data_IF_207922551008
#
_entry.id   IF_207922551008
#
_cell.length_a   1.000
_cell.length_b   1.000
_cell.length_c   1.000
_cell.angle_alpha   90.00
_cell.angle_beta   90.00
_cell.angle_gamma   90.00
#
_symmetry.space_group_name_H-M   'P 1'
#
loop_
_entity.id
_entity.type
_entity.pdbx_description
1 polymer ?
#
# COMPACT_ATOMS: atom_id res chain seq x y z
N UNK A 1 -18.00 -8.52 -26.87
CA UNK A 1 -17.96 -8.09 -25.62
C UNK A 1 -19.13 -8.18 -24.66
N UNK A 2 -19.50 -8.55 -23.83
CA UNK A 2 -20.54 -7.87 -23.29
C UNK A 2 -20.81 -6.66 -22.39
N UNK A 3 -21.51 -5.88 -21.84
CA UNK A 3 -21.36 -4.35 -21.60
C UNK A 3 -20.50 -4.55 -20.05
N UNK A 4 -21.26 -5.65 -19.17
CA UNK A 4 -20.48 -5.95 -17.73
C UNK A 4 -18.96 -6.41 -18.20
N UNK A 5 -18.52 -7.09 -19.05
CA UNK A 5 -16.96 -7.22 -19.50
C UNK A 5 -15.86 -5.85 -19.34
N UNK A 6 -17.14 -5.25 -20.75
CA UNK A 6 -15.98 -3.93 -20.71
C UNK A 6 -16.12 -3.35 -19.51
N UNK A 7 -16.96 -2.73 -18.69
CA UNK A 7 -16.99 -2.41 -17.20
C UNK A 7 -15.91 -2.86 -16.38
N UNK A 8 -15.94 -3.83 -16.45
CA UNK A 8 -14.56 -4.70 -15.62
C UNK A 8 -13.22 -4.56 -16.15
N UNK A 9 -12.93 -4.50 -17.21
CA UNK A 9 -11.78 -4.03 -18.28
C UNK A 9 -11.83 -2.21 -17.93
N UNK A 10 -12.98 -1.51 -17.68
CA UNK A 10 -12.38 -0.44 -17.23
C UNK A 10 -11.72 -0.29 -15.91
N UNK A 11 -13.12 -0.54 -14.93
CA UNK A 11 -12.31 -0.76 -13.74
C UNK A 11 -10.85 -0.92 -13.84
N UNK A 12 -10.43 -2.65 -14.27
CA UNK A 12 -9.20 -3.24 -14.07
C UNK A 12 -8.05 -1.94 -14.59
N UNK A 13 -8.07 -0.98 -15.90
CA UNK A 13 -7.47 -0.24 -16.02
C UNK A 13 -6.74 1.10 -15.25
N UNK A 14 -7.90 1.56 -14.72
CA UNK A 14 -7.73 2.32 -13.41
C UNK A 14 -6.93 2.08 -11.98
N UNK A 15 -8.03 0.67 -11.78
CA UNK A 15 -6.66 0.35 -11.33
C UNK A 15 -5.25 0.41 -11.04
N UNK A 16 -4.75 -0.25 -12.46
CA UNK A 16 -3.89 -0.24 -12.64
C UNK A 16 -3.10 0.68 -13.32
N UNK A 17 -3.78 1.93 -13.55
CA UNK A 17 -3.03 3.32 -13.04
C UNK A 17 -2.70 3.70 -12.17
N UNK A 18 -3.40 3.30 -11.06
CA UNK A 18 -3.43 3.76 -9.78
C UNK A 18 -1.68 3.09 -8.87
N UNK A 19 -1.74 1.62 -9.13
CA UNK A 19 -0.76 1.24 -8.61
C UNK A 19 0.33 1.71 -9.45
N UNK A 20 0.25 2.21 -10.84
CA UNK A 20 1.65 3.05 -11.41
C UNK A 20 2.06 4.41 -10.84
N UNK A 21 1.28 4.73 -10.93
CA UNK A 21 1.19 6.39 -9.94
C UNK A 21 1.68 5.94 -8.36
N UNK A 22 1.25 4.87 -8.36
CA UNK A 22 1.53 4.61 -6.54
C UNK A 22 3.15 4.14 -6.65
N UNK A 23 3.87 3.48 -7.82
CA UNK A 23 4.83 3.01 -7.68
C UNK A 23 5.75 4.29 -8.14
N UNK A 24 5.54 4.93 -9.36
CA UNK A 24 6.51 5.53 -9.21
C UNK A 24 6.57 7.17 -8.08
N UNK A 25 5.47 7.44 -7.34
CA UNK A 25 5.95 8.74 -6.18
C UNK A 25 6.83 7.39 -5.23
N UNK A 26 6.25 6.55 -5.17
CA UNK A 26 6.96 6.10 -3.82
C UNK A 26 8.45 5.59 -4.58
N UNK A 27 9.03 5.51 -5.52
CA UNK A 27 10.58 5.17 -6.06
C UNK A 27 10.92 6.88 -5.57
N UNK A 28 10.53 7.60 -5.97
CA UNK A 28 10.32 9.31 -6.22
C UNK A 28 10.98 9.32 -4.51
N UNK A 29 9.90 9.66 -3.68
CA UNK A 29 9.70 9.42 -2.53
C UNK A 29 10.94 8.45 -1.69
N UNK A 30 11.36 7.40 -1.86
CA UNK A 30 12.16 6.69 -1.56
C UNK A 30 13.83 7.38 -1.85
N UNK A 31 13.91 8.31 -2.99
CA UNK A 31 15.20 8.31 -3.40
C UNK A 31 15.36 9.77 -2.82
N UNK A 32 14.51 10.51 -2.31
CA UNK A 32 14.40 12.10 -1.94
C UNK A 32 14.22 11.84 -0.74
N UNK A 33 14.11 10.60 0.13
CA UNK A 33 14.06 10.64 1.58
C UNK A 33 15.68 10.86 2.34
N UNK A 34 16.07 11.95 2.65
CA UNK A 34 17.25 12.08 3.65
C UNK A 34 17.72 11.07 4.96
N UNK A 35 16.82 9.93 4.58
CA UNK A 35 17.18 9.13 6.03
C UNK A 35 17.02 7.42 5.48
N UNK A 36 17.48 6.61 5.91
CA UNK A 36 17.21 5.07 5.72
C UNK A 36 16.30 4.68 6.00
N UNK A 37 15.07 5.25 7.15
CA UNK A 37 14.13 4.53 6.96
C UNK A 37 13.23 4.62 6.12
N UNK A 38 12.44 6.05 5.49
CA UNK A 38 11.90 6.54 4.73
C UNK A 38 12.39 5.74 3.86
N UNK A 39 13.53 5.57 3.32
CA UNK A 39 14.13 5.15 1.80
C UNK A 39 13.62 3.91 1.71
N UNK A 40 13.77 3.62 2.86
CA UNK A 40 13.64 1.74 2.92
C UNK A 40 12.05 1.50 2.77
N UNK A 41 11.49 2.30 3.63
CA UNK A 41 9.91 2.04 3.76
C UNK A 41 9.46 2.12 2.08
N UNK A 42 9.41 3.58 1.47
CA UNK A 42 9.06 3.71 0.27
C UNK A 42 9.56 2.76 -0.71
N UNK A 43 10.99 2.26 -0.73
CA UNK A 43 11.32 1.65 -1.62
C UNK A 43 10.36 -0.02 -1.53
N UNK A 44 10.58 -0.17 -0.25
CA UNK A 44 9.26 -1.99 -0.30
C UNK A 44 7.44 -1.11 -0.95
N UNK A 45 7.30 -0.35 -0.47
CA UNK A 45 5.86 0.26 -0.81
C UNK A 45 5.79 0.61 -2.04
N UNK A 46 7.05 0.52 -3.22
CA UNK A 46 7.06 0.97 -4.29
C UNK A 46 7.17 -0.80 -5.31
N UNK A 47 7.69 -1.83 -4.28
CA UNK A 47 7.79 -2.89 -4.63
C UNK A 47 6.18 -3.63 -4.33
N UNK A 48 5.57 -3.69 -3.36
CA UNK A 48 4.15 -4.14 -3.67
C UNK A 48 3.46 -3.61 -4.47
N UNK A 49 3.30 -2.12 -4.53
CA UNK A 49 2.95 -1.91 -5.63
C UNK A 49 2.83 -2.39 -7.44
N UNK A 50 4.48 -2.75 -7.52
CA UNK A 50 4.96 -3.65 -8.48
C UNK A 50 4.22 -5.00 -8.51
N UNK A 51 3.96 -5.78 -7.61
CA UNK A 51 3.34 -7.14 -7.39
C UNK A 51 1.38 -6.58 -8.29
N UNK A 52 1.28 -6.19 -7.30
CA UNK A 52 -0.13 -5.45 -7.27
C UNK A 52 -0.76 -5.40 -9.06
N UNK A 53 0.45 -4.46 -9.26
CA UNK A 53 0.13 -3.90 -11.10
C UNK A 53 0.26 -5.59 -11.65
N UNK A 54 1.42 -6.31 -11.65
CA UNK A 54 1.80 -7.54 -12.49
C UNK A 54 0.59 -8.30 -12.19
N UNK A 55 -0.71 -8.34 -11.25
CA UNK A 55 -1.64 -9.22 -10.94
C UNK A 55 -2.36 -8.40 -11.88
N UNK A 56 -3.15 -7.36 -11.85
CA UNK A 56 -3.39 -6.61 -12.67
C UNK A 56 -3.98 -6.79 -14.05
N UNK A 57 -2.59 -6.61 -14.41
CA UNK A 57 -2.00 -6.88 -16.30
C UNK A 57 -2.78 -8.31 -16.30
N UNK A 58 -2.35 -9.70 -15.30
CA UNK A 58 -2.32 -11.03 -15.89
C UNK A 58 -4.24 -10.79 -15.58
N UNK A 59 -5.13 -10.35 -14.56
CA UNK A 59 -6.32 -10.64 -14.65
C UNK A 59 -7.06 -9.69 -15.99
N UNK A 60 -6.50 -8.81 -16.62
CA UNK A 60 -6.71 -8.36 -17.54
C UNK A 60 -6.94 -8.36 -18.70
N UNK A 61 -5.87 -9.46 -18.80
CA UNK A 61 -5.16 -10.16 -20.07
C UNK A 61 -6.54 -11.81 -20.39
N UNK A 62 -6.20 -11.96 -19.20
CA UNK A 62 -7.61 -13.31 -19.24
C UNK A 62 -8.85 -12.99 -19.49
N UNK A 63 -9.42 -11.71 -19.01
CA UNK A 63 -10.62 -11.37 -19.16
C UNK A 63 -11.08 -10.95 -20.56
N UNK A 64 -10.04 -10.29 -20.96
CA UNK A 64 -9.74 -9.67 -22.27
C UNK A 64 -9.88 -10.76 -23.71
N UNK A 65 -9.29 -12.16 -23.10
CA UNK A 65 -9.32 -13.36 -24.37
C UNK A 65 -10.36 -14.40 -23.52
N UNK A 66 -11.54 -13.40 -22.68
CA UNK A 66 -13.05 -14.03 -22.54
C UNK A 66 -12.50 -15.64 -21.77
N UNK A 67 -11.65 -15.34 -21.01
CA UNK A 67 -11.14 -16.44 -20.15
C UNK A 67 -11.80 -16.48 -18.26
N UNK A 68 -12.76 -15.83 -18.24
CA UNK A 68 -13.29 -15.17 -17.26
C UNK A 68 -12.39 -14.53 -15.89
N UNK A 69 -12.77 -14.34 -15.23
CA UNK A 69 -11.68 -14.21 -13.98
C UNK A 69 -10.92 -15.13 -13.24
N UNK A 70 -9.76 -15.30 -12.55
CA UNK A 70 -8.91 -16.20 -12.18
C UNK A 70 -9.74 -16.76 -10.92
N UNK A 71 -9.47 -18.45 -10.79
CA UNK A 71 -10.18 -18.46 -9.15
C UNK A 71 -9.25 -18.17 -7.76
N UNK A 72 -7.76 -18.13 -8.39
CA UNK A 72 -7.28 -17.26 -7.39
C UNK A 72 -5.97 -16.70 -8.20
N UNK A 73 -6.68 -15.01 -7.88
CA UNK A 73 -5.71 -13.99 -8.21
C UNK A 73 -4.43 -13.82 -7.90
N UNK A 74 -4.79 -13.56 -6.40
CA UNK A 74 -4.21 -12.93 -5.74
C UNK A 74 -4.21 -13.11 -4.13
N UNK A 75 -3.11 -13.75 -3.57
CA UNK A 75 -2.59 -13.96 -1.73
C UNK A 75 -1.85 -13.55 -1.43
N UNK A 76 -2.22 -12.13 -0.55
CA UNK A 76 -0.95 -10.69 -0.03
C UNK A 76 -0.70 -11.61 1.13
N UNK A 77 0.37 -11.19 1.62
CA UNK A 77 1.41 -11.28 3.36
C UNK A 77 0.56 -10.89 3.75
N UNK A 78 -0.82 -9.81 3.93
CA UNK A 78 -1.39 -8.85 4.92
C UNK A 78 0.27 -7.93 5.49
N UNK A 79 0.52 -7.68 4.76
CA UNK A 79 1.89 -6.17 5.27
C UNK A 79 2.78 -7.01 5.98
N UNK A 80 2.90 -8.36 6.36
CA UNK A 80 4.29 -8.69 7.47
C UNK A 80 5.04 -8.59 6.83
N UNK A 81 5.91 -8.76 5.57
CA UNK A 81 6.76 -8.14 5.32
C UNK A 81 7.17 -6.96 5.50
N UNK A 82 6.73 -6.11 4.73
CA UNK A 82 6.42 -4.74 5.16
C UNK A 82 6.69 -4.03 6.70
N UNK A 83 6.15 -4.78 7.79
CA UNK A 83 6.31 -4.82 8.82
C UNK A 83 7.22 -5.11 9.59
N UNK A 84 7.34 -5.98 8.87
CA UNK A 84 9.07 -6.53 9.28
C UNK A 84 10.37 -5.88 9.30
N UNK A 85 9.80 -5.50 7.77
CA UNK A 85 11.07 -4.50 7.50
C UNK A 85 11.23 -3.02 7.93
N UNK A 86 10.28 -2.77 8.52
CA UNK A 86 9.61 -1.58 9.06
C UNK A 86 10.27 -1.16 10.17
N UNK A 87 9.98 -2.10 11.44
CA UNK A 87 10.95 -2.62 12.31
C UNK A 87 11.79 -2.67 12.59
N UNK A 88 12.61 -3.62 11.45
CA UNK A 88 14.09 -3.60 11.88
C UNK A 88 15.17 -2.12 11.18
N UNK A 89 13.96 -1.12 10.44
CA UNK A 89 14.77 0.08 9.95
C UNK A 89 14.32 1.04 11.03
N UNK A 90 13.59 0.77 11.39
CA UNK A 90 13.02 2.04 13.20
C UNK A 90 13.96 1.34 14.17
N UNK A 91 14.74 -0.11 14.70
CA UNK A 91 15.57 -0.22 15.53
C UNK A 91 16.99 0.20 15.55
N UNK A 92 17.47 0.76 13.44
CA UNK A 92 18.71 1.15 13.34
C UNK A 92 18.47 2.75 13.27
N UNK A 93 17.45 3.39 13.73
CA UNK A 93 17.39 5.40 13.53
C UNK A 93 18.06 5.84 14.58
N UNK A 94 18.80 6.49 14.37
CA UNK A 94 19.30 7.75 15.55
C UNK A 94 17.93 8.10 16.34
N UNK A 95 17.98 8.00 17.37
CA UNK A 95 16.58 8.87 17.97
C UNK A 95 16.61 10.16 18.23
N UNK A 96 17.76 11.11 17.76
CA UNK A 96 17.78 11.80 17.78
C UNK A 96 17.68 13.05 16.47
N UNK A 97 17.21 12.32 15.20
CA UNK A 97 16.98 12.19 14.15
C UNK A 97 15.65 13.61 13.72
N UNK A 98 16.18 14.82 13.34
CA UNK A 98 14.92 15.82 13.34
C UNK A 98 14.45 15.47 11.43
N UNK A 99 12.95 15.59 11.14
CA UNK A 99 12.99 15.15 9.81
C UNK A 99 12.80 16.47 8.87
N UNK A 100 12.92 16.54 7.84
CA UNK A 100 12.97 17.54 7.07
C UNK A 100 11.33 17.28 6.65
N UNK A 101 10.69 18.79 6.79
CA UNK A 101 9.67 19.23 6.51
C UNK A 101 9.04 18.85 5.29
N UNK A 102 9.67 18.55 4.12
CA UNK A 102 9.25 17.76 2.53
C UNK A 102 8.91 16.99 2.87
N UNK A 103 9.73 15.44 3.87
CA UNK A 103 9.78 14.55 3.63
C UNK A 103 8.16 14.19 4.27
N UNK A 104 7.53 15.18 6.01
CA UNK A 104 6.20 15.30 6.17
C UNK A 104 4.93 14.89 5.12
N UNK A 105 5.40 15.60 3.54
CA UNK A 105 4.62 16.07 2.82
C UNK A 105 4.39 14.66 1.77
N UNK A 106 5.74 14.67 1.61
CA UNK A 106 5.77 13.00 0.81
C UNK A 106 4.69 11.92 1.80
N UNK A 107 5.46 11.75 2.92
CA UNK A 107 4.38 10.57 3.72
C UNK A 107 3.06 11.11 3.79
N UNK A 108 2.26 12.27 3.66
CA UNK A 108 0.58 12.78 4.10
C UNK A 108 0.30 12.05 2.16
N UNK A 109 1.01 12.68 1.62
CA UNK A 109 0.44 12.50 -0.14
C UNK A 109 0.46 10.83 -0.39
N UNK A 110 1.58 10.29 0.34
CA UNK A 110 1.52 8.44 0.44
C UNK A 110 0.16 8.45 0.88
N UNK A 111 0.12 8.39 2.32
CA UNK A 111 -1.32 8.50 2.84
C UNK A 111 -2.68 8.46 2.22
N UNK A 112 -2.38 10.23 1.58
CA UNK A 112 -3.82 10.52 0.77
C UNK A 112 -3.92 9.41 -0.59
N UNK A 113 -2.86 8.54 -1.00
CA UNK A 113 -2.88 8.12 -2.49
C UNK A 113 -3.64 6.71 -1.82
N UNK A 114 -2.68 6.31 -0.39
CA UNK A 114 -3.48 4.67 -0.39
C UNK A 114 -4.78 4.70 -0.14
N UNK A 115 -5.37 6.00 0.61
CA UNK A 115 -6.96 6.32 0.77
C UNK A 115 -7.81 6.09 -0.69
N UNK A 116 -7.15 6.90 -1.25
CA UNK A 116 -7.74 7.14 -2.41
C UNK A 116 -8.04 5.34 -3.26
N UNK A 117 -6.73 4.92 -3.05
CA UNK A 117 -6.90 3.24 -3.56
C UNK A 117 -7.71 2.40 -3.00
N UNK A 118 -7.82 2.44 -1.37
CA UNK A 118 -8.44 1.90 -0.71
C UNK A 118 -10.08 2.18 -0.94
N UNK A 119 -10.69 3.29 -1.33
CA UNK A 119 -12.03 3.95 -1.66
C UNK A 119 -12.56 3.14 -2.99
N UNK A 120 -11.29 3.20 -3.54
CA UNK A 120 -11.79 2.61 -4.97
C UNK A 120 -11.94 0.98 -4.84
N UNK A 121 -11.44 0.53 -4.10
CA UNK A 121 -11.12 -0.88 -4.52
C UNK A 121 -12.76 -0.84 -3.41
N UNK A 122 -12.79 -0.77 -2.26
CA UNK A 122 -14.17 -0.45 -1.69
C UNK A 122 -15.33 -0.94 -2.59
N UNK A 123 -15.34 0.04 -3.52
CA UNK A 123 -16.55 0.36 -4.92
C UNK A 123 -16.51 -1.01 -5.68
N UNK A 124 -15.54 -1.24 -6.00
CA UNK A 124 -15.44 -2.16 -7.11
C UNK A 124 -15.93 -3.74 -5.87
N UNK A 125 -15.55 -3.85 -4.71
CA UNK A 125 -15.69 -4.70 -4.25
C UNK A 125 -17.43 -4.87 -3.97
N UNK A 126 -17.79 -3.86 -3.75
CA UNK A 126 -19.34 -3.53 -3.53
C UNK A 126 -20.50 -3.80 -4.52
N UNK A 127 -19.78 -4.10 -5.76
CA UNK A 127 -20.51 -4.26 -7.19
C UNK A 127 -20.03 -5.36 -7.47
N UNK A 128 -18.72 -6.49 -7.05
CA UNK A 128 -18.34 -7.83 -7.48
C UNK A 128 -18.61 -8.67 -6.41
N UNK A 129 -18.55 -10.15 -7.27
CA UNK A 129 -18.69 -11.38 -6.42
C UNK A 129 -18.04 -12.30 -6.90
N UNK A 130 -18.24 -13.38 -6.02
CA UNK A 130 -17.27 -14.52 -6.51
C UNK A 130 -15.74 -14.56 -6.23
N UNK A 131 -14.92 -14.82 -7.19
CA UNK A 131 -13.45 -14.41 -7.29
C UNK A 131 -12.96 -12.90 -7.36
N UNK A 132 -13.76 -12.21 -8.29
CA UNK A 132 -13.45 -10.85 -8.06
C UNK A 132 -13.52 -10.05 -6.97
N UNK A 133 -14.97 -10.28 -6.07
CA UNK A 133 -14.88 -10.01 -4.70
C UNK A 133 -13.63 -10.48 -3.95
N UNK A 134 -13.35 -11.56 -3.76
CA UNK A 134 -11.90 -11.87 -3.23
C UNK A 134 -11.08 -11.43 -3.50
N UNK A 135 -10.84 -11.22 -4.75
CA UNK A 135 -9.56 -10.15 -5.14
C UNK A 135 -9.46 -8.81 -4.37
N UNK A 136 -10.38 -7.79 -4.29
CA UNK A 136 -10.73 -6.60 -4.11
C UNK A 136 -10.58 -6.86 -2.43
N UNK A 137 -11.00 -7.85 -1.67
CA UNK A 137 -11.08 -7.92 -0.81
C UNK A 137 -9.76 -8.20 -0.26
N UNK A 138 -8.59 -8.85 -0.49
CA UNK A 138 -7.13 -8.83 -0.41
C UNK A 138 -6.31 -8.07 -0.55
N UNK A 139 -7.09 -7.11 -2.20
CA UNK A 139 -6.31 -5.82 -1.73
C UNK A 139 -6.09 -4.55 -1.09
N UNK A 140 -7.86 -4.99 -0.95
CA UNK A 140 -8.37 -3.52 0.55
C UNK A 140 -7.73 -4.33 1.85
N UNK A 141 -7.10 -5.23 1.94
CA UNK A 141 -6.44 -5.40 3.19
C UNK A 141 -4.63 -5.30 2.88
N UNK A 142 -4.12 -5.31 2.09
CA UNK A 142 -2.39 -5.00 2.04
C UNK A 142 -2.90 -3.11 1.86
N UNK A 143 -3.50 -2.42 1.65
CA UNK A 143 -3.82 -1.33 1.09
C UNK A 143 -3.75 -0.23 2.32
N UNK A 144 -4.99 -0.95 3.02
CA UNK A 144 -4.83 -1.01 4.42
C UNK A 144 -3.83 -0.46 5.46
N UNK A 145 -2.85 -2.03 4.78
CA UNK A 145 -1.51 -2.16 5.76
C UNK A 145 -0.81 -0.90 5.77
N UNK A 146 -0.54 -0.62 4.30
CA UNK A 146 0.40 0.34 3.71
C UNK A 146 -0.18 1.79 4.17
N UNK A 147 -1.24 1.81 3.85
CA UNK A 147 -1.66 3.61 4.91
C UNK A 147 -1.42 3.48 6.54
N UNK A 148 -1.47 2.67 7.26
CA UNK A 148 -1.07 2.35 8.65
C UNK A 148 0.21 2.28 8.49
N UNK A 149 1.21 1.91 8.17
CA UNK A 149 2.34 2.42 8.42
C UNK A 149 2.91 3.51 7.86
N UNK A 150 2.61 3.91 7.27
CA UNK A 150 2.78 5.51 6.22
C UNK A 150 2.02 6.22 7.32
N UNK A 151 1.25 6.32 8.14
CA UNK A 151 0.18 6.85 9.16
C UNK A 151 1.24 6.41 10.56
N UNK A 152 2.16 5.26 10.93
CA UNK A 152 3.19 5.09 11.97
C UNK A 152 4.70 5.90 11.64
N UNK A 153 5.02 5.89 10.58
CA UNK A 153 5.64 6.56 10.18
C UNK A 153 5.37 8.04 9.91
N UNK A 154 4.44 8.94 10.03
CA UNK A 154 4.04 10.24 10.33
C UNK A 154 4.38 10.72 11.19
N UNK A 155 3.72 9.40 12.27
CA UNK A 155 3.28 10.21 14.00
C UNK A 155 4.66 10.19 14.01
N UNK A 156 5.97 8.96 13.91
CA UNK A 156 7.90 8.84 14.06
C UNK A 156 7.94 9.93 14.41
N UNK A 157 7.73 10.73 12.74
CA UNK A 157 8.39 11.80 12.39
C UNK A 157 8.02 12.89 12.84
N UNK A 158 6.65 12.91 13.26
CA UNK A 158 6.06 14.24 13.82
C UNK A 158 6.38 14.47 15.52
N UNK A 159 6.79 13.14 16.08
CA UNK A 159 7.09 13.23 17.54
C UNK A 159 8.04 12.20 17.81
N UNK A 160 8.98 11.87 17.68
CA UNK A 160 9.79 10.44 17.87
C UNK A 160 9.56 10.56 19.43
N UNK A 161 9.82 10.88 20.35
CA UNK A 161 9.85 10.74 21.59
C UNK A 161 8.26 10.20 22.13
N UNK A 162 7.50 10.91 21.34
CA UNK A 162 5.86 10.37 22.14
C UNK A 162 6.05 9.24 21.31
N UNK A 163 6.10 8.70 20.21
CA UNK A 163 6.18 7.38 19.68
C UNK A 163 6.39 6.24 20.22
N UNK A 164 7.51 6.39 20.97
CA UNK A 164 8.21 5.22 21.27
C UNK A 164 7.49 5.02 22.97
N UNK A 165 7.27 6.60 23.67
CA UNK A 165 6.48 6.30 25.22
C UNK A 165 5.16 5.59 24.82
N UNK A 166 4.48 5.86 23.69
CA UNK A 166 2.85 4.93 23.32
C UNK A 166 3.32 3.66 23.08
N UNK A 167 4.67 3.11 22.22
CA UNK A 167 5.03 1.64 21.57
C UNK A 167 4.74 0.97 23.22
N UNK A 168 5.53 1.57 23.60
CA UNK A 168 6.30 0.92 25.23
C UNK A 168 5.12 0.46 26.24
N UNK A 169 3.76 1.79 26.25
CA UNK A 169 2.59 1.42 27.14
C UNK A 169 1.64 0.33 26.27
N UNK A 170 1.73 0.35 25.16
CA UNK A 170 0.61 -0.57 24.11
C UNK A 170 1.26 -2.01 24.40
N UNK A 171 2.75 -2.22 24.27
CA UNK A 171 3.37 -3.34 24.83
C UNK A 171 3.01 -3.87 25.90
N UNK A 172 3.08 -3.21 27.42
CA UNK A 172 2.83 -3.66 28.71
C UNK A 172 1.03 -3.72 28.79
N UNK A 173 0.45 -3.13 27.99
CA UNK A 173 -1.20 -3.26 28.09
C UNK A 173 -1.86 -4.70 27.92
N UNK A 174 -0.88 -5.32 26.42
CA UNK A 174 -1.30 -6.39 26.06
C UNK A 174 -0.50 -7.73 26.17
N UNK A 175 -0.35 -7.44 27.24
CA UNK A 175 0.58 -8.59 28.44
C UNK A 175 -0.41 -9.53 29.14
#
# INVERSE_FOLDING_TARGET
MSQEQEATLAALQIALKMEEDGKAFYLKASKASGNALGSVLFKNLAAEEDIHREVFKKIYAKIKSNKGWPDAAFVGDHGKHLKTVFAEAMEKMDKNFTPAKEQLEDVRTGIDMENRTLDYYHQQMSKASGAEKQFYEQLTMQESEHSRLLQDYYEFYNNPSSYYVIKERQAVDGG
#
